data_IF_215571171815
#
_entry.id   IF_215571171815
#
_cell.length_a   1.000
_cell.length_b   1.000
_cell.length_c   1.000
_cell.angle_alpha   90.00
_cell.angle_beta   90.00
_cell.angle_gamma   90.00
#
_symmetry.space_group_name_H-M   'P 1'
#
loop_
_entity.id
_entity.type
_entity.pdbx_description
1 polymer ?
#
# COMPACT_ATOMS: atom_id res chain seq x y z
N UNK A 1 -20.48 -26.85 -25.93
CA UNK A 1 -18.48 -26.66 -25.36
C UNK A 1 -19.13 -25.63 -23.98
N UNK A 2 -18.84 -26.08 -23.38
CA UNK A 2 -18.70 -25.48 -22.12
C UNK A 2 -17.62 -24.77 -21.67
N UNK A 3 -17.52 -23.71 -21.39
CA UNK A 3 -16.07 -23.46 -20.86
C UNK A 3 -16.12 -23.83 -19.37
N UNK A 4 -14.85 -24.20 -19.48
CA UNK A 4 -14.55 -24.80 -18.23
C UNK A 4 -14.00 -23.59 -16.69
N UNK A 5 -15.24 -23.95 -15.85
CA UNK A 5 -14.72 -23.01 -14.71
C UNK A 5 -13.92 -22.94 -13.44
N UNK A 6 -12.16 -23.50 -14.04
CA UNK A 6 -11.71 -23.30 -13.23
C UNK A 6 -10.51 -22.38 -12.96
N UNK A 7 -11.17 -21.09 -13.29
CA UNK A 7 -10.30 -19.97 -12.35
C UNK A 7 -10.80 -19.56 -11.21
N UNK A 8 -11.90 -20.26 -10.40
CA UNK A 8 -11.94 -19.79 -8.84
C UNK A 8 -11.40 -20.68 -7.93
N UNK A 9 -10.90 -21.94 -7.67
CA UNK A 9 -10.56 -22.53 -7.12
C UNK A 9 -9.05 -22.45 -6.14
N UNK A 10 -8.59 -21.80 -6.43
CA UNK A 10 -7.21 -21.64 -6.08
C UNK A 10 -6.56 -20.12 -5.87
N UNK A 11 -7.22 -19.37 -4.80
CA UNK A 11 -6.63 -17.91 -4.72
C UNK A 11 -5.82 -18.00 -2.97
N UNK A 12 -4.82 -18.98 -3.03
CA UNK A 12 -3.52 -18.49 -2.51
C UNK A 12 -2.97 -17.29 -3.22
N UNK A 13 -2.68 -16.44 -2.25
CA UNK A 13 -1.86 -15.22 -2.26
C UNK A 13 -0.64 -15.43 -2.87
N UNK A 14 -0.40 -15.56 -4.72
CA UNK A 14 0.80 -16.14 -5.41
C UNK A 14 1.60 -14.82 -4.74
N UNK A 15 2.71 -15.15 -4.90
CA UNK A 15 3.89 -14.11 -4.02
C UNK A 15 4.50 -14.13 -5.71
N UNK A 16 4.87 -12.74 -6.13
CA UNK A 16 5.44 -11.83 -6.81
C UNK A 16 6.85 -12.61 -6.90
N UNK A 17 7.66 -13.27 -8.11
CA UNK A 17 9.34 -13.43 -8.28
C UNK A 17 9.74 -12.33 -9.37
N UNK A 18 10.78 -12.13 -9.96
CA UNK A 18 11.70 -12.11 -10.77
C UNK A 18 11.58 -12.82 -11.85
N UNK A 19 11.59 -12.74 -13.19
CA UNK A 19 11.62 -13.95 -14.04
C UNK A 19 13.11 -14.16 -14.10
N UNK A 20 13.36 -15.83 -14.61
CA UNK A 20 14.39 -15.76 -14.45
C UNK A 20 15.38 -14.80 -15.79
N UNK A 21 15.12 -14.42 -16.65
CA UNK A 21 15.67 -13.42 -17.37
C UNK A 21 15.81 -11.91 -16.71
N UNK A 22 15.53 -11.75 -15.58
CA UNK A 22 15.09 -10.49 -15.23
C UNK A 22 14.82 -9.49 -15.69
N UNK A 23 13.56 -9.57 -16.75
CA UNK A 23 13.12 -8.46 -17.49
C UNK A 23 11.76 -8.08 -16.70
N UNK A 24 10.34 -9.26 -16.27
CA UNK A 24 9.31 -9.12 -15.93
C UNK A 24 9.27 -9.63 -14.84
N UNK A 25 8.37 -9.36 -14.06
CA UNK A 25 7.77 -10.15 -13.13
C UNK A 25 6.63 -11.51 -13.56
N UNK A 26 6.97 -12.81 -12.23
CA UNK A 26 6.49 -13.85 -12.45
C UNK A 26 5.22 -13.66 -11.23
N UNK A 27 4.11 -14.70 -11.42
CA UNK A 27 4.14 -15.40 -10.03
C UNK A 27 4.78 -16.82 -9.84
N UNK A 28 4.58 -17.42 -8.76
CA UNK A 28 5.38 -18.11 -7.98
C UNK A 28 5.28 -19.25 -8.79
N UNK A 29 4.27 -19.77 -9.85
CA UNK A 29 4.45 -20.67 -10.59
C UNK A 29 4.26 -20.57 -12.21
N UNK A 30 5.03 -19.42 -12.11
CA UNK A 30 5.41 -19.00 -13.43
C UNK A 30 4.79 -18.22 -14.40
N UNK A 31 3.31 -17.72 -14.12
CA UNK A 31 2.66 -17.61 -15.32
C UNK A 31 2.72 -15.68 -14.80
N UNK A 32 3.32 -15.25 -16.01
CA UNK A 32 3.34 -13.74 -15.92
C UNK A 32 2.27 -12.76 -15.17
N UNK A 33 3.22 -11.46 -14.72
CA UNK A 33 2.63 -10.60 -13.68
C UNK A 33 2.86 -9.47 -14.93
N UNK A 34 1.52 -8.38 -15.20
CA UNK A 34 1.66 -7.70 -16.05
C UNK A 34 1.50 -6.64 -14.71
N UNK A 35 2.13 -5.93 -14.63
CA UNK A 35 1.96 -4.75 -14.02
C UNK A 35 1.37 -3.53 -14.24
N UNK A 36 -0.11 -3.61 -14.65
CA UNK A 36 -0.91 -1.99 -14.58
C UNK A 36 -1.51 -1.52 -13.77
N UNK A 37 -0.67 -0.19 -13.26
CA UNK A 37 -0.82 0.16 -11.97
C UNK A 37 -2.21 1.53 -12.45
N UNK A 38 -2.63 1.88 -10.97
CA UNK A 38 -3.33 2.75 -10.89
C UNK A 38 -3.10 3.62 -9.72
N UNK A 39 -3.15 5.20 -10.10
CA UNK A 39 -2.68 5.74 -8.51
C UNK A 39 -3.68 6.59 -7.90
N UNK A 40 -3.92 6.02 -6.27
CA UNK A 40 -4.86 6.90 -5.47
C UNK A 40 -4.11 6.66 -4.23
N UNK A 41 -3.16 7.74 -4.68
CA UNK A 41 -2.63 7.87 -3.05
C UNK A 41 -3.03 8.53 -1.54
N UNK A 42 -4.05 9.02 -1.62
CA UNK A 42 -5.25 9.26 -0.50
C UNK A 42 -6.14 7.97 -0.57
N UNK A 43 -5.96 6.98 -0.75
CA UNK A 43 -7.33 5.95 -0.80
C UNK A 43 -7.86 5.52 0.62
N UNK A 44 -6.58 5.48 1.18
CA UNK A 44 -6.70 5.07 3.03
C UNK A 44 -6.93 6.28 3.74
N UNK A 45 -6.80 7.43 3.15
CA UNK A 45 -7.23 8.53 4.11
C UNK A 45 -8.54 9.58 3.62
N UNK A 46 -8.66 9.61 2.28
CA UNK A 46 -9.92 10.49 2.09
C UNK A 46 -11.08 9.76 1.60
N UNK A 47 -10.89 8.34 1.37
CA UNK A 47 -12.40 7.58 1.36
C UNK A 47 -12.94 7.39 2.20
N UNK A 48 -14.10 6.86 2.30
CA UNK A 48 -14.63 6.04 2.97
C UNK A 48 -14.31 4.48 2.81
N UNK A 49 -14.77 3.51 3.27
CA UNK A 49 -14.74 2.57 2.95
C UNK A 49 -15.75 1.47 1.50
N UNK A 50 -17.19 2.17 1.62
CA UNK A 50 -17.83 2.10 0.25
C UNK A 50 -17.68 2.69 -1.01
N UNK A 51 -16.82 4.00 -0.50
CA UNK A 51 -15.92 4.45 -1.81
C UNK A 51 -14.84 3.77 -2.27
N UNK A 52 -13.97 2.98 -1.57
CA UNK A 52 -13.03 2.54 -1.99
C UNK A 52 -13.44 1.45 -2.45
N UNK A 53 -14.35 0.95 -1.64
CA UNK A 53 -14.84 -0.74 -2.41
C UNK A 53 -15.26 -0.39 -3.86
N UNK A 54 -16.25 0.52 -3.73
CA UNK A 54 -16.35 1.24 -5.48
C UNK A 54 -15.30 2.15 -6.42
N UNK A 55 -14.42 2.54 -5.66
CA UNK A 55 -13.01 2.55 -6.66
C UNK A 55 -12.54 0.95 -6.57
N UNK A 56 -11.88 0.01 -6.16
CA UNK A 56 -11.52 -0.92 -6.45
C UNK A 56 -12.07 -1.97 -7.20
N UNK A 57 -13.67 -2.09 -7.11
CA UNK A 57 -14.43 -2.88 -7.64
C UNK A 57 -14.01 -2.26 -9.64
N UNK A 58 -13.96 -1.29 -9.49
CA UNK A 58 -14.42 -0.08 -11.11
C UNK A 58 -12.53 -0.55 -11.87
N UNK A 59 -11.79 -0.81 -10.88
CA UNK A 59 -10.35 -1.03 -11.41
C UNK A 59 -10.10 -2.40 -11.45
N UNK A 60 -10.39 -3.13 -10.90
CA UNK A 60 -10.40 -4.66 -11.49
C UNK A 60 -11.30 -5.07 -12.60
N UNK A 61 -12.58 -4.19 -12.28
CA UNK A 61 -13.19 -4.60 -13.85
C UNK A 61 -12.40 -4.22 -15.27
N UNK A 62 -11.72 -3.14 -14.84
CA UNK A 62 -11.19 -2.34 -15.85
C UNK A 62 -9.72 -3.23 -16.22
N UNK A 63 -9.31 -4.14 -15.42
CA UNK A 63 -8.13 -5.23 -15.31
C UNK A 63 -6.84 -4.07 -14.90
N UNK A 64 -7.01 -3.15 -14.26
CA UNK A 64 -5.93 -2.97 -13.58
C UNK A 64 -5.64 -4.13 -12.46
N UNK A 65 -3.88 -4.37 -12.05
CA UNK A 65 -3.73 -4.98 -11.16
C UNK A 65 -2.70 -4.96 -10.05
N UNK A 66 -2.23 -3.73 -10.21
CA UNK A 66 -1.58 -2.84 -9.09
C UNK A 66 -2.71 -1.51 -8.57
N UNK A 67 -3.21 -1.37 -7.51
CA UNK A 67 -3.26 0.31 -6.87
C UNK A 67 -2.22 0.62 -6.30
N UNK A 68 -1.48 1.64 -6.19
CA UNK A 68 -0.72 2.28 -5.69
C UNK A 68 -1.57 3.41 -4.71
N UNK A 69 -1.20 3.89 -3.53
CA UNK A 69 -1.16 4.32 -2.17
C UNK A 69 -0.11 4.47 -0.85
N UNK A 70 -0.59 5.40 -0.07
CA UNK A 70 0.06 5.39 0.81
C UNK A 70 -0.84 5.35 2.09
N UNK A 71 0.36 5.14 3.02
CA UNK A 71 0.11 4.59 4.70
C UNK A 71 0.17 6.02 5.28
N UNK A 72 1.00 6.51 5.60
CA UNK A 72 0.97 8.09 6.14
C UNK A 72 1.16 9.19 4.80
N UNK A 73 0.17 9.84 4.64
CA UNK A 73 -0.28 10.56 3.51
C UNK A 73 0.18 11.94 3.38
N UNK A 74 0.46 12.59 2.57
CA UNK A 74 1.37 14.10 2.00
C UNK A 74 0.22 15.22 2.56
N UNK A 75 -1.34 15.08 2.39
CA UNK A 75 -1.94 16.11 2.59
C UNK A 75 -2.16 16.44 3.91
N UNK A 76 -1.54 16.73 5.05
CA UNK A 76 -1.66 16.44 5.56
C UNK A 76 -2.26 15.56 7.12
N UNK A 77 -1.87 14.24 6.18
CA UNK A 77 -2.46 13.05 7.01
C UNK A 77 -1.73 12.51 8.13
N UNK A 78 -0.92 13.45 8.98
CA UNK A 78 -0.91 13.23 9.98
C UNK A 78 -1.81 13.45 11.70
N UNK A 79 -1.94 14.79 10.60
CA UNK A 79 -3.06 15.27 11.67
C UNK A 79 -4.56 15.46 11.44
N UNK A 80 -4.94 15.56 10.12
CA UNK A 80 -6.15 15.41 9.27
C UNK A 80 -6.40 13.95 9.75
N UNK A 81 -7.76 13.29 10.37
CA UNK A 81 -8.36 12.50 10.43
C UNK A 81 -8.87 11.83 9.06
N UNK A 82 -8.43 10.44 8.99
CA UNK A 82 -8.97 9.69 7.47
C UNK A 82 -10.72 9.95 8.25
N UNK A 83 -11.78 9.11 6.91
CA UNK A 83 -13.20 9.49 7.01
C UNK A 83 -13.49 8.60 8.11
N UNK A 84 -13.03 7.99 9.33
CA UNK A 84 -13.75 7.13 10.09
C UNK A 84 -12.87 8.35 11.60
N UNK A 85 -12.56 9.24 11.13
CA UNK A 85 -11.85 9.83 12.49
C UNK A 85 -10.83 9.62 13.20
N UNK A 86 -9.61 8.84 12.54
CA UNK A 86 -8.85 8.35 12.96
C UNK A 86 -7.51 8.73 12.20
N UNK A 87 -6.30 9.07 13.67
CA UNK A 87 -5.23 9.24 12.82
C UNK A 87 -4.13 8.20 12.93
N UNK A 88 -3.25 8.28 11.83
CA UNK A 88 -2.41 6.97 11.59
C UNK A 88 -1.57 6.68 12.65
N UNK A 89 -1.01 8.02 13.52
CA UNK A 89 -0.15 7.54 14.69
C UNK A 89 -0.72 8.45 15.63
N UNK A 90 0.22 7.84 17.29
CA UNK A 90 -0.43 8.72 18.34
C UNK A 90 0.94 9.58 18.84
N UNK A 91 0.40 10.89 18.57
CA UNK A 91 1.90 11.70 18.81
C UNK A 91 2.84 11.82 18.07
N UNK A 92 2.19 11.72 16.68
CA UNK A 92 3.51 11.30 15.47
C UNK A 92 4.32 10.60 15.27
N UNK A 93 4.58 9.87 16.55
CA UNK A 93 5.62 8.73 16.49
C UNK A 93 5.16 7.40 15.83
N UNK A 94 6.56 6.89 14.89
CA UNK A 94 6.27 6.01 14.24
C UNK A 94 6.40 4.48 14.78
N UNK A 95 6.40 4.70 16.14
CA UNK A 95 6.44 3.62 16.71
C UNK A 95 5.34 3.38 17.53
N UNK A 96 4.47 3.96 17.33
CA UNK A 96 3.40 4.21 18.15
C UNK A 96 2.05 3.91 16.91
N UNK A 97 1.53 3.00 16.39
CA UNK A 97 0.63 2.65 15.47
C UNK A 97 -0.54 3.14 15.96
N UNK A 98 -1.77 4.16 15.21
CA UNK A 98 -3.08 3.82 15.95
C UNK A 98 -3.78 2.94 15.57
N UNK A 99 -4.09 2.12 16.38
CA UNK A 99 -4.52 0.64 16.07
C UNK A 99 -6.14 0.91 15.00
N UNK A 100 -6.80 2.01 15.11
CA UNK A 100 -8.62 1.59 14.60
C UNK A 100 -7.78 2.47 13.34
N UNK A 101 -6.87 3.33 12.99
CA UNK A 101 -6.39 3.75 11.49
C UNK A 101 -6.39 2.20 10.54
N UNK A 102 -5.67 1.19 11.25
CA UNK A 102 -4.97 0.49 10.71
C UNK A 102 -5.83 -0.53 10.50
N UNK A 103 -6.56 -1.09 11.00
CA UNK A 103 -7.74 -1.81 11.10
C UNK A 103 -8.67 -1.55 9.82
N UNK A 104 -8.76 -0.11 9.28
CA UNK A 104 -9.37 0.72 7.85
C UNK A 104 -8.20 -0.03 6.76
N UNK A 105 -6.84 0.37 7.26
CA UNK A 105 -5.98 -0.05 6.11
C UNK A 105 -5.68 -1.92 5.99
N UNK A 106 -6.35 -2.36 6.92
CA UNK A 106 -6.62 -4.16 6.80
C UNK A 106 -8.08 -4.47 5.90
N UNK A 107 -9.01 -3.61 6.25
CA UNK A 107 -10.10 -3.88 5.30
C UNK A 107 -10.08 -3.50 3.80
N UNK A 108 -8.99 -2.46 3.62
CA UNK A 108 -9.25 -2.18 2.60
C UNK A 108 -7.92 -2.94 1.25
N UNK A 109 -6.89 -3.09 2.32
CA UNK A 109 -5.95 -4.17 1.73
C UNK A 109 -6.62 -5.47 1.53
N UNK A 110 -7.37 -6.52 2.37
CA UNK A 110 -8.33 -7.72 2.13
C UNK A 110 -9.04 -7.61 1.32
N UNK A 111 -9.69 -6.09 1.23
CA UNK A 111 -10.64 -5.76 -0.69
C UNK A 111 -10.02 -6.10 -1.42
N UNK A 112 -9.15 -5.69 -1.78
CA UNK A 112 -8.46 -5.32 -2.77
C UNK A 112 -7.63 -6.72 -3.44
N UNK A 113 -7.51 -7.69 -1.88
CA UNK A 113 -6.35 -8.67 -2.49
C UNK A 113 -8.15 -9.57 -2.65
N UNK A 114 -9.50 -9.55 -2.39
CA UNK A 114 -10.60 -10.35 -3.09
C UNK A 114 -11.06 -9.85 -4.31
N UNK A 115 -10.73 -8.56 -4.86
CA UNK A 115 -10.60 -8.23 -6.07
C UNK A 115 -9.52 -8.83 -7.18
N UNK A 116 -8.45 -9.51 -6.38
CA UNK A 116 -7.07 -9.75 -7.28
C UNK A 116 -6.22 -8.89 -7.72
N UNK A 117 -6.19 -7.71 -6.66
CA UNK A 117 -5.74 -6.48 -6.70
C UNK A 117 -4.57 -6.32 -6.01
N UNK A 118 -3.23 -6.40 -6.11
CA UNK A 118 -2.14 -6.04 -5.74
C UNK A 118 -2.22 -4.43 -4.77
N UNK A 119 -1.73 -4.49 -3.62
CA UNK A 119 -1.66 -2.64 -3.33
C UNK A 119 0.32 -2.26 -3.38
N UNK A 120 0.45 -1.64 -4.20
CA UNK A 120 1.66 -0.73 -4.30
C UNK A 120 1.52 0.29 -3.33
N UNK A 121 2.24 -0.01 -1.99
CA UNK A 121 2.17 0.26 -0.69
C UNK A 121 3.50 1.40 -0.46
N UNK A 122 3.32 2.33 -0.40
CA UNK A 122 4.13 3.30 0.41
C UNK A 122 3.94 3.72 1.61
N UNK A 123 4.93 2.86 2.82
CA UNK A 123 4.68 2.73 3.81
C UNK A 123 5.04 4.37 4.38
N UNK A 124 4.96 5.73 4.00
CA UNK A 124 5.08 6.94 4.18
C UNK A 124 5.51 7.95 2.91
N UNK A 125 4.79 8.92 3.07
CA UNK A 125 5.26 10.14 1.62
C UNK A 125 6.44 10.13 2.19
N UNK A 126 7.29 11.23 1.66
CA UNK A 126 8.39 11.79 1.81
C UNK A 126 8.65 12.83 3.01
N UNK A 127 7.66 14.06 2.64
CA UNK A 127 7.62 15.01 3.33
C UNK A 127 7.26 14.46 5.21
N UNK A 128 7.61 13.01 5.28
CA UNK A 128 8.31 12.62 6.66
C UNK A 128 9.11 12.33 6.88
N UNK A 129 10.13 11.71 6.20
CA UNK A 129 11.40 11.85 6.15
C UNK A 129 12.45 12.90 5.81
N UNK A 130 12.26 13.41 4.68
CA UNK A 130 12.92 14.51 3.75
C UNK A 130 11.87 16.00 3.35
N UNK A 131 11.64 16.94 4.61
CA UNK A 131 10.51 17.50 3.73
C UNK A 131 10.35 17.90 2.87
N UNK A 132 11.28 18.61 1.63
CA UNK A 132 11.98 19.28 1.22
C UNK A 132 10.60 20.21 0.66
N UNK A 133 9.11 20.31 0.02
CA UNK A 133 8.08 20.72 0.01
C UNK A 133 7.25 19.85 0.59
N UNK A 134 5.78 20.42 0.44
CA UNK A 134 5.00 20.02 1.63
C UNK A 134 4.67 20.27 2.75
N UNK A 135 3.82 19.79 3.76
CA UNK A 135 3.23 20.10 4.82
C UNK A 135 4.59 19.60 6.25
N UNK A 136 4.78 18.13 6.02
CA UNK A 136 5.71 17.59 7.30
C UNK A 136 4.81 17.35 7.87
N UNK A 137 5.29 16.78 9.34
CA UNK A 137 6.43 16.98 9.67
C UNK A 137 7.57 15.94 9.18
N UNK A 138 8.96 16.32 9.55
CA UNK A 138 9.79 15.15 9.81
C UNK A 138 9.68 14.33 10.54
N UNK A 139 9.22 13.27 11.12
CA UNK A 139 9.29 12.00 12.27
C UNK A 139 10.30 10.89 12.35
N UNK A 140 11.08 10.66 11.01
CA UNK A 140 11.62 9.74 11.14
C UNK A 140 12.83 9.37 11.12
N UNK A 141 13.31 8.82 12.23
CA UNK A 141 15.04 8.69 12.54
C UNK A 141 15.39 7.16 11.84
N UNK A 142 16.56 6.68 11.80
CA UNK A 142 16.64 5.37 11.56
C UNK A 142 16.29 4.78 12.23
N UNK A 143 16.33 4.82 13.75
CA UNK A 143 16.03 3.76 14.82
C UNK A 143 14.22 3.67 14.72
N UNK A 144 13.48 4.61 14.88
CA UNK A 144 12.05 4.67 14.68
C UNK A 144 11.68 3.91 13.47
N UNK A 145 12.02 4.31 12.15
CA UNK A 145 12.13 3.69 10.86
C UNK A 145 12.18 2.24 10.63
N UNK A 146 13.39 1.51 11.20
CA UNK A 146 13.15 0.33 11.42
C UNK A 146 12.40 -0.03 12.60
N UNK A 147 11.62 0.23 13.59
CA UNK A 147 10.50 -0.19 14.31
C UNK A 147 9.11 0.03 13.40
N UNK A 148 8.74 0.56 12.70
CA UNK A 148 7.84 1.30 11.86
C UNK A 148 7.71 -0.19 10.80
N UNK A 149 8.85 0.33 9.98
CA UNK A 149 9.26 -0.87 9.36
C UNK A 149 8.81 -2.53 9.32
N UNK A 150 9.42 -2.91 10.54
CA UNK A 150 9.01 -3.48 11.15
C UNK A 150 7.79 -4.21 11.63
N UNK A 151 6.85 -3.48 12.52
CA UNK A 151 5.58 -3.44 12.07
C UNK A 151 4.57 -3.44 10.81
N UNK A 152 4.76 -2.37 10.20
CA UNK A 152 4.04 -2.31 9.10
C UNK A 152 4.35 -3.58 7.57
N UNK A 153 5.64 -4.50 8.18
CA UNK A 153 6.02 -5.52 7.02
C UNK A 153 5.50 -7.20 7.78
N UNK A 154 5.48 -6.46 8.96
CA UNK A 154 4.57 -8.39 9.85
C UNK A 154 3.48 -7.79 9.32
N UNK A 155 2.32 -7.09 9.89
CA UNK A 155 1.13 -6.81 9.25
C UNK A 155 0.67 -7.17 8.49
N UNK A 156 1.05 -6.83 7.38
CA UNK A 156 0.89 -7.19 6.16
C UNK A 156 1.77 -8.35 5.00
N UNK A 157 2.19 -9.28 6.18
CA UNK A 157 3.37 -10.13 5.40
C UNK A 157 2.78 -11.21 4.39
N UNK A 158 1.88 -11.55 4.91
CA UNK A 158 0.54 -12.41 4.16
C UNK A 158 -0.17 -11.82 2.94
N UNK A 159 -0.39 -11.08 2.80
CA UNK A 159 -1.04 -9.51 1.80
C UNK A 159 -0.43 -9.69 0.82
N UNK A 160 -1.11 -9.56 -0.35
CA UNK A 160 -0.77 -9.15 -1.93
C UNK A 160 -0.02 -7.81 -2.03
N UNK A 161 1.19 -7.52 -0.76
CA UNK A 161 1.75 -6.33 -1.12
C UNK A 161 3.16 -5.71 -1.93
N UNK A 162 3.15 -4.86 -2.84
CA UNK A 162 4.57 -4.38 -3.66
C UNK A 162 4.78 -3.57 -3.15
N UNK A 163 5.82 -3.30 -2.06
CA UNK A 163 6.32 -2.52 -0.94
C UNK A 163 7.34 -1.05 -1.95
N UNK A 164 6.89 0.10 -2.38
CA UNK A 164 7.18 1.26 -2.94
C UNK A 164 8.01 1.53 -1.73
N UNK A 165 9.29 2.07 -1.88
CA UNK A 165 10.39 2.56 -0.73
C UNK A 165 10.43 4.33 -1.22
N UNK A 166 10.92 4.85 -0.56
CA UNK A 166 10.81 6.24 -0.67
C UNK A 166 9.42 7.47 -0.84
N UNK A 167 8.91 8.14 -2.18
CA UNK A 167 8.14 9.44 -2.13
C UNK A 167 7.99 10.61 -2.36
N UNK A 168 8.64 10.71 -3.93
CA UNK A 168 8.68 11.83 -4.39
C UNK A 168 10.19 12.85 -3.90
N UNK A 169 10.63 12.32 -2.92
CA UNK A 169 11.99 12.88 -2.22
C UNK A 169 13.07 12.43 -2.73
N UNK A 170 14.30 13.53 -3.26
CA UNK A 170 15.36 12.71 -3.31
C UNK A 170 15.92 12.17 -1.96
N UNK A 171 17.08 11.41 -2.85
CA UNK A 171 17.85 10.57 -1.06
C UNK A 171 18.92 11.69 -1.23
N UNK A 172 19.51 12.72 -0.40
CA UNK A 172 20.62 13.11 0.00
C UNK A 172 21.67 12.85 1.15
N UNK A 173 22.77 12.04 0.55
CA UNK A 173 23.22 11.87 1.74
C UNK A 173 24.04 13.28 2.37
N UNK A 174 23.99 13.50 3.33
CA UNK A 174 24.73 14.19 4.42
C UNK A 174 26.24 13.97 3.29
N UNK A 175 26.46 15.45 3.45
CA UNK A 175 28.10 15.97 2.34
C UNK A 175 28.60 16.39 4.00
#
# INVERSE_FOLDING_TARGET
MVASSDHQKDRRLRVLKISENRRFLVYDDGTPFFYLGDTAWELLHRCTYEETARYLADRAAKGFTVIQTVVLAELDGLHTPNRNGDVPLIDDDPTQPNEAYFAHVDAVVALAASLGLHIGMLPTWGDKWNVKWGVGPEIFTPENARVYGEFISRRYADAPIIWIVGGDRPIESES
#
